data_IF_915131679358
#
_entry.id   IF_915131679358
#
_cell.length_a   1.000
_cell.length_b   1.000
_cell.length_c   1.000
_cell.angle_alpha   90.00
_cell.angle_beta   90.00
_cell.angle_gamma   90.00
#
_symmetry.space_group_name_H-M   'P 1'
#
loop_
_entity.id
_entity.type
_entity.pdbx_description
1 polymer ?
#
# COMPACT_ATOMS: atom_id res chain seq x y z
N UNK A 1 4.67 17.05 7.49
CA UNK A 1 4.90 15.85 6.36
C UNK A 1 4.00 14.10 6.72
N UNK A 2 3.87 13.98 7.48
CA UNK A 2 3.32 12.58 8.14
C UNK A 2 1.86 12.65 7.87
N UNK A 3 1.58 13.79 8.74
CA UNK A 3 -0.01 14.41 9.00
C UNK A 3 -0.74 14.78 7.96
N UNK A 4 -0.31 14.96 6.74
CA UNK A 4 -0.83 15.80 5.29
C UNK A 4 -1.02 14.48 4.88
N UNK A 5 -0.40 13.45 4.62
CA UNK A 5 -0.39 12.33 4.35
C UNK A 5 -1.31 10.97 4.78
N UNK A 6 -1.65 11.27 5.64
CA UNK A 6 -2.58 10.29 7.08
C UNK A 6 -3.84 10.90 6.27
N UNK A 7 -3.91 12.49 6.48
CA UNK A 7 -5.27 13.48 6.15
C UNK A 7 -5.48 13.06 4.58
N UNK A 8 -4.74 12.59 3.84
CA UNK A 8 -5.16 12.54 2.39
C UNK A 8 -5.71 11.12 2.50
N UNK A 9 -4.99 9.81 2.59
CA UNK A 9 -6.13 8.86 3.22
C UNK A 9 -6.97 8.57 3.05
N UNK A 10 -7.20 9.32 4.63
CA UNK A 10 -8.73 9.36 5.03
C UNK A 10 -9.87 9.95 4.52
N UNK A 11 -9.12 10.95 3.87
CA UNK A 11 -10.04 11.99 2.70
C UNK A 11 -10.51 10.89 1.47
N UNK A 12 -9.54 9.91 1.06
CA UNK A 12 -9.78 9.45 -0.09
C UNK A 12 -10.77 8.17 0.40
N UNK A 13 -10.40 7.89 1.61
CA UNK A 13 -11.07 6.54 2.05
C UNK A 13 -12.83 6.84 1.79
N UNK A 14 -13.07 8.32 2.83
CA UNK A 14 -14.39 8.55 2.89
C UNK A 14 -14.91 9.54 1.40
N UNK A 15 -14.06 9.39 0.51
CA UNK A 15 -14.46 10.03 -0.59
C UNK A 15 -15.41 8.83 -1.42
N UNK A 16 -14.39 7.51 -1.34
CA UNK A 16 -14.80 6.22 -2.11
C UNK A 16 -16.56 5.70 -1.13
N UNK A 17 -16.17 5.73 -0.28
CA UNK A 17 -17.46 5.41 0.59
C UNK A 17 -18.67 6.24 0.45
N UNK A 18 -18.25 7.70 0.03
CA UNK A 18 -19.44 8.67 -0.32
C UNK A 18 -19.48 8.49 -1.72
N UNK A 19 -19.10 7.90 -2.51
CA UNK A 19 -19.40 7.22 -3.75
C UNK A 19 -19.87 6.07 -3.79
N UNK A 20 -19.73 5.57 -3.17
CA UNK A 20 -20.29 3.99 -3.17
C UNK A 20 -22.20 4.03 -2.42
N UNK A 21 -22.27 4.91 -1.60
CA UNK A 21 -23.38 4.98 -1.16
C UNK A 21 -24.50 5.98 -1.78
N UNK A 22 -23.62 7.39 -2.13
CA UNK A 22 -24.61 8.39 -2.46
C UNK A 22 -24.62 7.99 -4.30
N UNK A 23 -24.72 7.31 -4.87
CA UNK A 23 -24.93 6.93 -5.95
C UNK A 23 -24.62 7.70 -7.32
N UNK A 24 -23.94 8.57 -7.10
CA UNK A 24 -23.38 9.33 -7.65
C UNK A 24 -21.92 8.66 -8.56
N UNK A 25 -21.70 7.38 -7.82
CA UNK A 25 -20.24 6.66 -8.12
C UNK A 25 -20.26 5.85 -9.99
N UNK A 26 -21.97 6.13 -10.40
CA UNK A 26 -22.56 5.46 -11.79
C UNK A 26 -23.02 4.25 -11.46
N UNK A 27 -23.40 3.69 -12.77
CA UNK A 27 -23.94 2.42 -12.38
C UNK A 27 -22.81 1.40 -12.24
N UNK A 28 -21.46 0.97 -12.61
CA UNK A 28 -20.23 0.84 -12.26
C UNK A 28 -20.29 0.67 -10.66
N UNK A 29 -20.57 1.54 -9.72
CA UNK A 29 -20.27 1.99 -8.47
C UNK A 29 -21.05 1.07 -7.70
N UNK A 30 -20.90 0.10 -7.01
CA UNK A 30 -21.67 -0.95 -6.63
C UNK A 30 -20.65 -1.94 -5.62
N UNK A 31 -21.06 -2.23 -4.34
CA UNK A 31 -20.71 -3.00 -3.50
C UNK A 31 -20.29 -4.52 -3.72
N UNK A 32 -21.68 -5.05 -5.08
CA UNK A 32 -21.57 -5.80 -5.80
C UNK A 32 -20.03 -6.22 -6.28
N UNK A 33 -19.31 -5.48 -6.89
CA UNK A 33 -17.96 -5.60 -7.49
C UNK A 33 -17.01 -6.58 -6.88
N UNK A 34 -17.04 -5.99 -5.27
CA UNK A 34 -16.21 -6.81 -4.14
C UNK A 34 -16.22 -8.34 -4.07
N UNK A 35 -17.25 -8.86 -4.90
CA UNK A 35 -17.69 -10.49 -4.94
C UNK A 35 -18.04 -10.56 -6.41
N UNK A 36 -17.99 -10.06 -7.71
CA UNK A 36 -18.51 -10.57 -8.94
C UNK A 36 -17.80 -10.50 -9.28
N UNK A 37 -16.31 -10.10 -9.31
CA UNK A 37 -15.24 -10.12 -10.13
C UNK A 37 -14.23 -11.46 -9.82
N UNK A 38 -14.94 -12.29 -9.15
CA UNK A 38 -14.11 -13.42 -8.50
C UNK A 38 -13.92 -13.30 -7.34
N UNK A 39 -14.69 -12.80 -6.52
CA UNK A 39 -14.61 -12.82 -4.94
C UNK A 39 -13.64 -11.77 -4.46
N UNK A 40 -13.08 -12.11 -3.14
CA UNK A 40 -12.02 -11.62 -2.71
C UNK A 40 -10.79 -11.95 -2.70
N UNK A 41 -10.83 -13.36 -3.55
CA UNK A 41 -9.39 -13.57 -3.87
C UNK A 41 -9.64 -14.25 -5.35
N UNK A 42 -9.82 -13.70 -6.33
CA UNK A 42 -9.82 -14.23 -8.06
C UNK A 42 -8.89 -14.61 -8.69
N UNK A 43 -7.48 -14.94 -7.57
CA UNK A 43 -6.90 -15.63 -8.21
C UNK A 43 -6.25 -16.81 -7.23
N UNK A 44 -6.97 -17.19 -5.84
CA UNK A 44 -6.94 -18.19 -5.28
C UNK A 44 -5.71 -17.96 -4.43
N UNK A 45 -4.90 -19.05 -3.50
CA UNK A 45 -4.06 -18.75 -2.42
C UNK A 45 -2.54 -18.78 -3.76
N UNK A 46 -2.86 -19.20 -5.34
CA UNK A 46 -1.25 -19.29 -5.83
C UNK A 46 -1.07 -17.53 -5.92
N UNK A 47 -2.52 -17.01 -6.81
CA UNK A 47 -1.83 -15.22 -6.65
C UNK A 47 -1.67 -14.47 -5.70
N UNK A 48 -2.05 -14.95 -4.07
CA UNK A 48 -1.49 -15.13 -3.02
C UNK A 48 -0.17 -14.78 -2.63
N UNK A 49 0.05 -16.13 -2.96
CA UNK A 49 1.78 -16.14 -2.88
C UNK A 49 2.47 -15.66 -3.69
N UNK A 50 2.48 -15.42 -5.27
CA UNK A 50 3.01 -14.67 -6.59
C UNK A 50 2.84 -13.34 -6.24
N UNK A 51 2.00 -13.14 -4.96
CA UNK A 51 2.01 -11.40 -4.52
C UNK A 51 2.70 -11.13 -3.29
N UNK A 52 3.49 -12.28 -2.78
CA UNK A 52 4.33 -12.09 -1.22
C UNK A 52 5.84 -12.07 -2.05
N UNK A 53 5.81 -13.09 -3.08
CA UNK A 53 7.48 -12.70 -3.92
C UNK A 53 7.38 -11.55 -4.38
N UNK A 54 6.31 -10.40 -5.12
CA UNK A 54 6.63 -9.27 -5.70
C UNK A 54 6.83 -8.51 -4.18
N UNK A 55 5.92 -8.59 -2.96
CA UNK A 55 5.98 -7.69 -1.83
C UNK A 55 7.39 -7.71 -1.32
N UNK A 56 7.98 -9.23 -1.07
CA UNK A 56 9.23 -9.25 -0.69
C UNK A 56 10.42 -8.55 -1.27
N UNK A 57 9.96 -8.54 -3.21
CA UNK A 57 10.93 -8.10 -3.97
C UNK A 57 11.06 -6.22 -3.86
N UNK A 58 9.78 -5.80 -3.40
CA UNK A 58 9.74 -4.90 -3.55
C UNK A 58 10.46 -4.20 -1.95
N UNK A 59 10.34 -4.56 -0.86
CA UNK A 59 10.80 -4.48 -0.07
C UNK A 59 12.22 -4.94 0.39
N UNK A 60 12.84 -5.52 -0.59
CA UNK A 60 14.56 -6.41 -0.63
C UNK A 60 15.35 -5.12 -0.31
N UNK A 61 14.74 -3.96 -1.33
CA UNK A 61 15.89 -2.63 -1.03
C UNK A 61 16.05 -2.08 0.33
N UNK A 62 15.12 -2.42 1.38
CA UNK A 62 15.21 -2.03 2.43
C UNK A 62 16.60 -2.74 3.63
N UNK A 63 16.68 -3.92 2.68
CA UNK A 63 17.65 -4.93 3.42
C UNK A 63 19.17 -3.98 3.19
N UNK A 64 18.92 -3.98 2.22
CA UNK A 64 20.15 -2.93 1.69
C UNK A 64 20.59 -2.00 2.48
N UNK A 65 19.64 -0.85 2.37
CA UNK A 65 19.44 0.36 3.06
C UNK A 65 20.11 -0.16 4.92
N UNK A 66 19.80 -1.51 5.64
CA UNK A 66 20.07 -1.83 6.38
C UNK A 66 21.31 -2.26 6.98
N UNK A 67 22.03 -2.94 5.95
CA UNK A 67 23.47 -3.43 5.40
C UNK A 67 24.34 -1.74 5.75
N UNK A 68 23.92 -1.11 4.58
CA UNK A 68 25.02 0.01 4.42
C UNK A 68 24.56 0.83 5.35
N UNK A 69 23.55 1.05 6.40
CA UNK A 69 23.62 1.44 7.09
C UNK A 69 24.37 0.86 8.42
N UNK A 70 24.91 -0.21 8.92
CA UNK A 70 25.73 -0.64 9.94
C UNK A 70 26.85 -0.28 9.26
N UNK A 71 27.32 -1.02 8.07
CA UNK A 71 28.58 -0.59 7.56
C UNK A 71 28.87 0.63 7.56
N UNK A 72 27.87 2.03 7.60
CA UNK A 72 28.37 3.19 7.52
C UNK A 72 29.14 3.87 8.59
N UNK A 73 30.52 4.26 8.21
CA UNK A 73 31.02 5.24 9.33
C UNK A 73 30.55 6.32 9.99
N UNK A 74 30.24 6.19 11.42
CA UNK A 74 29.32 7.03 12.14
C UNK A 74 28.26 7.04 12.13
N UNK A 75 26.98 6.07 11.59
CA UNK A 75 25.65 5.73 11.71
C UNK A 75 25.15 6.74 12.35
N UNK A 76 24.80 7.05 13.41
CA UNK A 76 24.35 8.31 14.16
C UNK A 76 23.87 9.50 13.84
N UNK A 77 25.33 10.00 12.78
CA UNK A 77 25.10 10.95 11.81
C UNK A 77 24.83 11.25 10.40
N UNK A 78 25.23 9.81 9.80
CA UNK A 78 24.49 9.82 8.69
C UNK A 78 23.51 9.00 7.76
N UNK A 79 22.50 8.51 8.89
CA UNK A 79 21.45 7.96 8.66
C UNK A 79 20.49 9.30 8.87
N UNK A 80 20.23 10.03 9.39
CA UNK A 80 19.57 11.07 9.49
C UNK A 80 19.57 12.06 8.71
N UNK A 81 20.54 12.33 8.00
CA UNK A 81 20.97 13.57 6.64
C UNK A 81 20.38 12.58 5.80
N UNK A 82 19.98 11.42 5.57
CA UNK A 82 19.84 10.78 4.40
C UNK A 82 18.29 10.98 4.17
N UNK A 83 17.61 10.77 5.13
CA UNK A 83 16.38 10.91 4.66
C UNK A 83 14.95 12.25 4.85
#
# INVERSE_FOLDING_TARGET
FAIIKVVAVVAMILFGGWLLFSGNGGPQATVRNLWDQGGFLPHGFYGLVMMMAIIMFSFGGLELVGITAAEADNPEQSIPKAT
#
